data_IF_524262509510
#
_entry.id   IF_524262509510
#
_cell.length_a   1.000
_cell.length_b   1.000
_cell.length_c   1.000
_cell.angle_alpha   90.00
_cell.angle_beta   90.00
_cell.angle_gamma   90.00
#
_symmetry.space_group_name_H-M   'P 1'
#
loop_
_entity.id
_entity.type
_entity.pdbx_description
1 polymer ?
#
# COMPACT_ATOMS: atom_id res chain seq x y z
N UNK A 1 -7.63 80.03 -1.24
CA UNK A 1 -8.60 78.79 -0.59
C UNK A 1 -7.89 78.23 -0.15
N UNK A 2 -6.80 78.45 1.37
CA UNK A 2 -5.72 77.54 1.51
C UNK A 2 -6.12 75.95 2.42
N UNK A 3 -5.43 75.52 2.54
CA UNK A 3 -5.52 73.59 2.33
C UNK A 3 -5.59 73.18 3.91
N UNK A 4 -6.73 72.44 4.55
CA UNK A 4 -6.54 71.23 5.47
C UNK A 4 -5.68 70.60 5.98
N UNK A 5 -4.67 70.81 6.55
CA UNK A 5 -3.77 69.86 6.87
C UNK A 5 -4.05 69.45 8.69
N UNK A 6 -4.52 68.22 8.59
CA UNK A 6 -5.00 67.21 9.81
C UNK A 6 -4.12 66.68 10.45
N UNK A 7 -4.19 66.74 11.66
CA UNK A 7 -3.25 65.48 12.58
C UNK A 7 -1.91 65.35 12.37
N UNK A 8 -0.86 65.36 13.06
CA UNK A 8 0.07 65.08 13.63
C UNK A 8 -0.11 64.26 14.89
N UNK A 9 0.07 63.36 15.06
CA UNK A 9 -0.03 62.56 16.22
C UNK A 9 1.29 62.69 17.20
N UNK A 10 1.08 62.93 18.75
CA UNK A 10 2.18 62.49 19.23
C UNK A 10 3.17 61.79 19.16
N UNK A 11 4.27 61.80 18.91
CA UNK A 11 5.47 60.68 18.65
C UNK A 11 5.98 60.39 20.52
N UNK A 12 5.39 59.54 20.50
CA UNK A 12 5.94 58.88 21.42
C UNK A 12 7.56 58.51 21.95
N UNK A 13 8.41 59.77 22.69
CA UNK A 13 9.83 59.69 22.98
C UNK A 13 10.17 58.56 23.28
N UNK A 14 10.88 57.60 22.47
CA UNK A 14 11.57 56.86 23.28
C UNK A 14 12.47 56.98 23.74
N UNK A 15 12.45 56.27 25.21
CA UNK A 15 13.71 56.36 26.22
C UNK A 15 15.03 56.05 25.67
N UNK A 16 16.29 57.27 26.35
CA UNK A 16 17.25 56.67 25.60
C UNK A 16 17.75 55.26 25.79
N UNK A 17 18.42 54.56 25.09
CA UNK A 17 19.14 53.28 25.86
C UNK A 17 19.93 52.98 26.28
N UNK A 18 20.22 54.25 27.15
CA UNK A 18 21.35 54.77 28.17
C UNK A 18 20.57 54.67 29.47
N UNK A 19 19.52 54.81 29.57
CA UNK A 19 18.36 54.76 30.78
C UNK A 19 18.01 53.10 31.10
N UNK A 20 17.72 52.26 29.31
CA UNK A 20 17.36 50.91 29.96
C UNK A 20 18.25 50.76 30.40
N UNK A 21 19.58 50.94 29.82
CA UNK A 21 20.87 50.06 30.23
C UNK A 21 21.72 50.28 31.86
N UNK A 22 20.80 51.41 32.15
CA UNK A 22 21.95 52.21 33.96
C UNK A 22 20.29 51.88 34.83
N UNK A 23 19.14 51.54 34.33
CA UNK A 23 18.14 50.78 34.95
C UNK A 23 17.89 49.60 35.44
N UNK A 24 18.51 48.65 34.02
CA UNK A 24 18.91 47.09 34.34
C UNK A 24 20.26 47.21 35.59
N UNK A 25 21.32 48.04 34.85
CA UNK A 25 22.47 47.91 35.87
C UNK A 25 22.21 47.93 37.24
N UNK A 26 21.31 49.28 37.89
CA UNK A 26 20.68 49.22 39.40
C UNK A 26 20.17 47.60 39.82
N UNK A 27 19.29 47.34 38.67
CA UNK A 27 19.03 46.15 39.45
C UNK A 27 19.64 44.86 38.85
N UNK A 28 21.13 44.50 38.52
CA UNK A 28 21.64 43.73 38.60
C UNK A 28 22.26 42.89 39.81
N UNK A 29 22.42 43.75 40.58
CA UNK A 29 23.05 43.35 42.08
C UNK A 29 22.06 42.58 43.00
N UNK A 30 20.64 43.04 42.51
CA UNK A 30 19.47 42.43 43.12
C UNK A 30 19.36 40.98 42.32
N UNK A 31 19.40 41.10 41.26
CA UNK A 31 19.21 40.45 40.14
C UNK A 31 20.02 38.66 41.17
N UNK A 32 21.49 39.23 41.60
CA UNK A 32 22.81 38.32 41.17
C UNK A 32 22.52 37.61 42.81
N UNK A 33 21.70 38.87 43.73
CA UNK A 33 21.56 37.76 44.99
C UNK A 33 20.49 37.34 45.26
N UNK A 34 19.25 37.39 44.27
CA UNK A 34 18.17 36.68 44.43
C UNK A 34 18.34 35.25 43.29
N UNK A 35 19.42 35.39 42.46
CA UNK A 35 19.95 33.90 41.61
C UNK A 35 20.70 33.09 42.51
N UNK A 36 21.65 34.17 43.50
CA UNK A 36 22.32 33.26 44.66
C UNK A 36 21.70 32.92 45.43
N UNK A 37 20.34 32.97 46.08
CA UNK A 37 19.69 32.68 46.99
C UNK A 37 18.85 31.85 46.40
N UNK A 38 18.34 31.77 44.79
CA UNK A 38 17.63 30.61 44.12
C UNK A 38 18.33 29.31 43.94
N UNK A 39 19.62 29.63 43.40
CA UNK A 39 20.63 28.41 43.15
C UNK A 39 21.02 27.78 43.78
N UNK A 40 21.28 28.08 45.80
CA UNK A 40 21.69 27.28 46.76
C UNK A 40 20.18 26.51 47.10
N UNK A 41 19.34 27.13 46.88
CA UNK A 41 17.84 26.16 47.48
C UNK A 41 17.59 25.63 46.26
N UNK A 42 17.30 25.77 44.85
CA UNK A 42 17.27 24.07 44.20
C UNK A 42 17.98 23.66 43.44
N UNK A 43 19.54 23.55 44.05
CA UNK A 43 20.31 22.64 43.63
C UNK A 43 20.04 20.71 43.94
N UNK A 44 19.01 20.82 45.07
CA UNK A 44 19.00 18.81 44.93
C UNK A 44 18.13 18.91 44.56
N UNK A 45 17.04 19.87 44.76
CA UNK A 45 15.79 20.07 43.54
C UNK A 45 15.77 19.43 41.93
N UNK A 46 17.00 19.86 41.28
CA UNK A 46 17.18 19.65 40.05
C UNK A 46 17.89 18.04 39.51
N UNK A 47 18.75 17.89 40.52
CA UNK A 47 18.99 16.49 40.84
C UNK A 47 18.21 15.69 41.00
N UNK A 48 17.36 15.36 41.50
CA UNK A 48 16.19 14.94 42.08
C UNK A 48 15.46 14.29 41.10
N UNK A 49 14.85 15.63 40.44
CA UNK A 49 14.14 15.99 39.18
C UNK A 49 14.80 15.08 37.94
N UNK A 50 15.56 15.65 38.05
CA UNK A 50 16.44 14.69 36.64
C UNK A 50 16.34 13.45 36.92
N UNK A 51 16.77 12.63 37.95
CA UNK A 51 16.87 11.38 38.00
C UNK A 51 15.60 10.15 37.66
N UNK A 52 14.30 10.93 38.54
CA UNK A 52 12.99 10.60 38.49
C UNK A 52 12.16 10.61 36.97
N UNK A 53 12.51 11.77 36.56
CA UNK A 53 12.54 12.14 35.20
C UNK A 53 12.95 11.52 33.46
N UNK A 54 14.51 10.96 34.09
CA UNK A 54 14.76 9.86 33.70
C UNK A 54 14.21 8.57 33.55
N UNK A 55 13.92 7.97 34.25
CA UNK A 55 12.99 6.77 35.01
C UNK A 55 11.68 6.75 33.99
N UNK A 56 10.94 8.34 34.37
CA UNK A 56 9.92 8.48 33.73
C UNK A 56 9.88 8.13 32.11
N UNK A 57 11.14 8.70 31.84
CA UNK A 57 11.48 8.60 30.22
C UNK A 57 11.23 7.72 29.54
N UNK A 58 12.69 6.90 30.21
CA UNK A 58 13.03 5.50 30.11
C UNK A 58 11.45 4.56 29.80
N UNK A 59 10.93 4.40 30.78
CA UNK A 59 9.65 3.92 30.87
C UNK A 59 8.48 4.19 29.38
N UNK A 60 8.68 5.82 29.52
CA UNK A 60 7.84 5.94 28.26
C UNK A 60 7.97 5.41 26.76
N UNK A 61 9.72 5.62 26.53
CA UNK A 61 10.17 5.06 25.76
C UNK A 61 9.82 3.58 25.82
N UNK A 62 10.12 2.72 26.33
CA UNK A 62 9.72 1.09 26.60
C UNK A 62 8.17 1.13 26.23
N UNK A 63 7.41 2.08 26.63
CA UNK A 63 5.99 1.48 27.13
C UNK A 63 5.81 1.86 25.26
N UNK A 64 6.27 2.96 24.76
CA UNK A 64 5.50 2.89 22.92
C UNK A 64 6.38 2.36 22.86
N UNK A 65 7.58 1.68 22.31
CA UNK A 65 8.17 0.58 21.71
C UNK A 65 7.18 -0.84 21.90
N UNK A 66 6.94 -0.97 23.00
CA UNK A 66 5.90 -2.23 23.06
C UNK A 66 4.73 -1.97 22.33
N UNK A 67 4.06 -0.95 22.22
CA UNK A 67 2.56 -0.47 21.47
C UNK A 67 2.96 -0.70 20.17
N UNK A 68 4.03 -0.01 19.45
CA UNK A 68 4.78 0.22 18.42
C UNK A 68 4.57 -1.36 17.54
N UNK A 69 5.03 -2.40 18.57
CA UNK A 69 5.82 -3.27 18.12
C UNK A 69 4.41 -4.21 18.07
N UNK A 70 3.73 -4.38 19.03
CA UNK A 70 2.00 -4.72 19.21
C UNK A 70 1.23 -4.52 18.21
N UNK A 71 1.16 -3.19 18.15
CA UNK A 71 0.66 -2.62 16.44
C UNK A 71 1.03 -2.79 15.21
N UNK A 72 2.33 -3.00 15.09
CA UNK A 72 3.10 -3.38 13.84
C UNK A 72 2.56 -5.06 13.59
N UNK A 73 2.54 -5.72 14.49
CA UNK A 73 2.60 -6.96 14.87
C UNK A 73 1.04 -7.76 15.14
N UNK A 74 0.34 -6.61 14.85
CA UNK A 74 -1.34 -6.91 15.03
C UNK A 74 -2.22 -6.52 14.13
N UNK A 75 -1.61 -5.36 13.47
CA UNK A 75 -1.91 -4.41 12.30
C UNK A 75 -1.65 -5.24 11.13
N UNK A 76 -2.48 -4.53 10.23
CA UNK A 76 -2.76 -5.12 9.01
C UNK A 76 -1.84 -5.62 7.74
N UNK A 77 -0.33 -5.94 8.33
CA UNK A 77 0.54 -6.68 7.79
C UNK A 77 1.03 -7.73 8.62
N UNK A 78 0.27 -7.93 9.76
CA UNK A 78 0.53 -8.80 10.96
C UNK A 78 -0.01 -10.10 10.70
N UNK A 79 0.48 -10.95 11.77
CA UNK A 79 0.83 -12.50 11.31
C UNK A 79 -0.89 -13.23 11.12
N UNK A 80 -1.68 -12.09 11.80
CA UNK A 80 -2.79 -12.91 10.83
C UNK A 80 -3.35 -12.69 9.37
N UNK A 81 -2.51 -11.68 8.59
CA UNK A 81 -3.19 -11.86 7.31
C UNK A 81 -2.16 -12.78 6.97
N UNK A 82 -0.64 -12.88 7.44
CA UNK A 82 0.42 -14.05 6.68
C UNK A 82 -0.43 -15.48 7.00
N UNK A 83 -0.95 -15.40 8.25
CA UNK A 83 -1.97 -17.04 8.27
C UNK A 83 -2.95 -17.39 6.80
N UNK A 84 -3.61 -15.94 6.99
CA UNK A 84 -5.20 -16.16 5.79
C UNK A 84 -4.82 -16.47 4.16
N UNK A 85 -3.38 -15.78 3.75
CA UNK A 85 -2.42 -15.43 2.80
C UNK A 85 -2.06 -16.63 2.55
N UNK A 86 -1.18 -17.50 3.26
CA UNK A 86 -0.73 -18.46 3.83
C UNK A 86 -1.57 -19.81 3.19
N UNK A 87 -2.81 -19.63 3.80
CA UNK A 87 -3.61 -20.91 3.44
C UNK A 87 -4.21 -20.49 2.12
N UNK A 88 -4.41 -19.81 1.44
CA UNK A 88 -4.69 -19.66 0.11
C UNK A 88 -3.80 -19.96 -0.66
N UNK A 89 -2.80 -19.43 -0.43
CA UNK A 89 -1.27 -19.89 -1.02
C UNK A 89 -1.21 -21.36 -1.58
N UNK A 90 -1.74 -22.20 0.01
CA UNK A 90 -1.59 -23.48 -0.26
C UNK A 90 -2.98 -24.48 -0.79
N UNK A 91 -4.13 -23.85 -0.78
CA UNK A 91 -5.24 -24.26 -1.21
C UNK A 91 -4.95 -23.73 -2.92
N UNK A 92 -4.32 -22.62 -3.75
CA UNK A 92 -4.28 -22.42 -4.95
C UNK A 92 -3.37 -23.38 -5.64
N UNK A 93 -2.04 -24.15 -4.47
CA UNK A 93 -1.11 -24.50 -5.17
C UNK A 93 -1.71 -25.63 -5.39
N UNK A 94 -2.66 -26.36 -3.99
CA UNK A 94 -3.09 -27.89 -4.70
C UNK A 94 -3.79 -27.93 -6.07
N UNK A 95 -4.02 -27.18 -6.18
CA UNK A 95 -5.63 -26.47 -7.24
C UNK A 95 -4.78 -26.74 -8.67
N UNK A 96 -3.41 -25.85 -8.64
CA UNK A 96 -2.91 -26.16 -9.93
C UNK A 96 -1.92 -27.46 -9.99
N UNK A 97 -1.67 -27.96 -8.99
CA UNK A 97 -1.33 -29.23 -8.99
C UNK A 97 -2.36 -30.10 -9.58
N UNK A 98 -3.37 -29.98 -9.25
CA UNK A 98 -4.61 -30.92 -9.24
C UNK A 98 -4.52 -30.64 -11.52
N UNK A 99 -4.58 -29.56 -11.91
CA UNK A 99 -5.22 -29.60 -12.88
C UNK A 99 -3.65 -29.26 -13.49
N UNK A 100 -2.58 -29.65 -13.36
CA UNK A 100 -1.33 -30.27 -14.05
C UNK A 100 -1.55 -31.72 -13.92
N UNK A 101 -1.46 -32.44 -13.17
CA UNK A 101 -2.22 -33.69 -13.17
C UNK A 101 -3.15 -33.94 -14.14
N UNK A 102 -4.46 -33.65 -14.00
CA UNK A 102 -5.48 -33.91 -15.60
C UNK A 102 -4.70 -33.44 -16.79
N UNK A 103 -4.02 -32.48 -16.93
CA UNK A 103 -3.61 -31.99 -18.07
C UNK A 103 -2.61 -32.85 -19.32
N UNK A 104 -1.83 -33.39 -17.60
CA UNK A 104 -1.02 -34.53 -18.19
C UNK A 104 -2.10 -35.92 -18.46
N UNK A 105 -2.86 -36.08 -17.94
CA UNK A 105 -3.43 -37.71 -18.37
C UNK A 105 -4.56 -37.39 -19.51
N UNK A 106 -4.95 -36.22 -19.76
CA UNK A 106 -5.78 -35.93 -20.92
C UNK A 106 -4.70 -35.65 -22.40
N UNK A 107 -3.37 -34.95 -21.90
CA UNK A 107 -2.05 -35.18 -22.84
C UNK A 107 -1.85 -36.49 -23.65
N UNK A 108 -2.05 -37.35 -22.45
CA UNK A 108 -1.78 -38.87 -22.48
C UNK A 108 -2.36 -39.63 -23.28
N UNK A 109 -3.93 -39.19 -23.02
CA UNK A 109 -4.98 -39.71 -23.31
C UNK A 109 -4.98 -39.46 -25.09
N UNK A 110 -4.58 -38.19 -25.68
CA UNK A 110 -5.05 -37.59 -26.64
C UNK A 110 -3.57 -38.31 -27.67
N UNK A 111 -2.67 -38.42 -26.73
CA UNK A 111 -1.32 -39.13 -27.65
C UNK A 111 -1.60 -40.50 -27.34
N UNK A 112 -3.39 -41.07 -26.72
CA UNK A 112 -3.12 -42.79 -27.29
C UNK A 112 -4.27 -42.83 -28.28
N UNK A 113 -5.20 -41.79 -28.20
CA UNK A 113 -6.03 -41.80 -29.08
C UNK A 113 -5.36 -41.16 -30.32
N UNK A 114 -4.12 -40.28 -31.14
CA UNK A 114 -3.47 -40.16 -32.03
C UNK A 114 -2.63 -40.85 -32.60
N UNK A 115 -1.98 -42.07 -31.49
CA UNK A 115 -1.49 -43.23 -31.98
C UNK A 115 -1.62 -44.29 -32.97
N UNK A 116 -3.70 -43.81 -33.31
CA UNK A 116 -4.58 -44.93 -34.54
C UNK A 116 -5.07 -43.44 -35.03
N UNK A 117 -4.23 -42.98 -36.15
CA UNK A 117 -4.44 -41.85 -36.88
C UNK A 117 -5.29 -42.63 -38.41
N UNK A 118 -5.06 -43.73 -38.11
CA UNK A 118 -5.81 -44.29 -39.84
C UNK A 118 -7.23 -44.73 -39.23
N UNK A 119 -7.73 -45.04 -38.21
CA UNK A 119 -8.98 -45.07 -37.59
C UNK A 119 -9.62 -43.96 -37.76
N UNK A 120 -9.36 -42.96 -37.29
CA UNK A 120 -9.62 -41.57 -37.18
C UNK A 120 -9.85 -40.82 -38.40
N UNK A 121 -8.73 -40.93 -39.27
CA UNK A 121 -8.89 -40.64 -40.45
C UNK A 121 -10.41 -41.71 -41.56
N UNK A 122 -10.90 -42.59 -40.92
CA UNK A 122 -11.61 -43.52 -41.90
C UNK A 122 -12.86 -43.10 -41.34
N UNK A 123 -12.98 -43.13 -40.01
CA UNK A 123 -14.47 -42.58 -39.34
C UNK A 123 -15.05 -41.00 -39.89
N UNK A 124 -13.59 -40.36 -40.02
CA UNK A 124 -14.19 -38.97 -40.53
C UNK A 124 -14.40 -38.57 -41.61
N UNK A 125 -14.10 -39.94 -43.07
CA UNK A 125 -14.46 -40.03 -43.76
C UNK A 125 -15.65 -40.43 -44.35
N UNK A 126 -16.42 -41.53 -43.47
CA UNK A 126 -17.70 -42.10 -43.42
C UNK A 126 -18.75 -40.93 -42.47
N UNK A 127 -18.48 -40.49 -41.51
CA UNK A 127 -19.85 -39.44 -40.63
C UNK A 127 -19.69 -37.78 -40.76
N UNK A 128 -18.34 -37.29 -41.51
CA UNK A 128 -18.24 -35.97 -41.36
C UNK A 128 -18.18 -35.71 -43.26
N UNK A 129 -17.81 -36.60 -43.91
CA UNK A 129 -17.55 -36.55 -45.62
C UNK A 129 -16.45 -35.52 -45.66
N UNK A 130 -15.22 -35.72 -44.46
CA UNK A 130 -14.23 -35.19 -44.75
C UNK A 130 -13.43 -35.70 -46.02
N UNK A 131 -12.92 -34.67 -46.92
CA UNK A 131 -12.40 -34.53 -48.48
C UNK A 131 -10.86 -33.52 -47.56
N UNK A 132 -10.03 -34.43 -48.49
CA UNK A 132 -8.84 -33.96 -48.49
C UNK A 132 -8.48 -32.85 -49.09
N UNK A 133 -7.24 -31.85 -48.77
CA UNK A 133 -6.92 -30.76 -49.59
C UNK A 133 -6.30 -31.19 -51.14
N UNK A 134 -7.84 -30.89 -51.67
CA UNK A 134 -7.32 -31.57 -53.51
C UNK A 134 -8.32 -32.54 -54.16
N UNK A 135 -9.19 -33.29 -53.42
CA UNK A 135 -10.12 -34.19 -53.87
C UNK A 135 -11.42 -32.93 -54.33
N UNK A 136 -12.05 -33.75 -55.29
CA UNK A 136 -12.98 -32.80 -55.93
C UNK A 136 -14.31 -33.75 -55.66
N UNK A 137 -15.14 -33.19 -54.96
CA UNK A 137 -16.61 -33.83 -54.55
C UNK A 137 -17.80 -33.76 -55.84
N UNK A 138 -18.19 -34.62 -56.56
CA UNK A 138 -18.86 -35.09 -57.50
C UNK A 138 -20.10 -35.11 -56.79
N UNK A 139 -21.56 -33.67 -56.67
CA UNK A 139 -22.69 -34.11 -56.38
C UNK A 139 -23.69 -34.31 -58.00
N UNK A 140 -24.52 -35.40 -57.43
CA UNK A 140 -25.25 -35.22 -58.67
C UNK A 140 -26.65 -34.36 -58.07
N UNK A 141 -26.98 -33.64 -59.58
CA UNK A 141 -27.54 -32.22 -59.69
C UNK A 141 -29.19 -32.55 -59.13
N UNK A 142 -29.63 -33.07 -57.69
CA UNK A 142 -30.97 -33.47 -57.46
C UNK A 142 -31.11 -33.74 -56.05
N UNK A 143 -30.68 -32.32 -55.62
CA UNK A 143 -30.86 -32.35 -54.05
C UNK A 143 -30.78 -30.92 -53.57
N UNK A 144 -30.74 -30.04 -53.69
CA UNK A 144 -30.71 -28.32 -53.13
C UNK A 144 -29.67 -28.16 -52.06
N UNK A 145 -28.49 -27.73 -52.76
CA UNK A 145 -28.03 -27.30 -51.32
C UNK A 145 -28.32 -26.15 -50.71
N UNK A 146 -29.25 -26.61 -49.70
CA UNK A 146 -29.69 -25.71 -48.80
C UNK A 146 -28.31 -24.52 -48.15
N UNK A 147 -28.66 -23.59 -48.47
CA UNK A 147 -27.15 -22.40 -48.44
C UNK A 147 -28.45 -21.65 -47.14
N UNK A 148 -27.09 -22.45 -46.05
CA UNK A 148 -28.06 -21.92 -45.14
C UNK A 148 -27.38 -20.47 -44.20
N UNK A 149 -28.59 -19.57 -44.34
CA UNK A 149 -28.42 -18.00 -44.44
C UNK A 149 -27.29 -17.46 -43.31
N UNK A 150 -26.39 -16.46 -44.17
CA UNK A 150 -25.65 -16.13 -42.92
C UNK A 150 -26.27 -15.16 -42.21
N UNK A 151 -25.83 -16.06 -40.75
CA UNK A 151 -26.12 -15.09 -39.43
C UNK A 151 -24.99 -14.13 -39.50
N UNK A 152 -26.22 -13.13 -39.58
CA UNK A 152 -26.03 -11.64 -39.01
C UNK A 152 -26.09 -11.67 -37.60
N UNK A 153 -25.23 -11.73 -36.60
CA UNK A 153 -25.01 -11.24 -35.51
C UNK A 153 -23.62 -11.09 -34.94
N UNK A 154 -23.01 -9.79 -34.93
CA UNK A 154 -22.26 -9.14 -34.43
C UNK A 154 -22.17 -7.75 -34.21
N UNK A 155 -23.36 -7.11 -33.50
CA UNK A 155 -23.61 -5.76 -33.82
C UNK A 155 -23.95 -5.39 -31.83
N UNK A 156 -22.71 -5.45 -31.35
CA UNK A 156 -22.25 -4.72 -30.13
C UNK A 156 -21.61 -4.97 -29.35
#
# INVERSE_FOLDING_TARGET
>A
MDLRVKGMGKLRILPSPEDGVRAVMKRAPQAEAFIAKFTLRWRPACLWISNTWRRLATAAVLLLTVWLSLHVMLGANGMVVYRQKRAEYQQLQKENQKLQMENEQYTQQIKALRSDPQTIEKETREQLHYTRPGEVVYVSPSAEISQKPASRAARR
#
